data_IF_309368954883
#
_entry.id   IF_309368954883
#
_cell.length_a   1.000
_cell.length_b   1.000
_cell.length_c   1.000
_cell.angle_alpha   90.00
_cell.angle_beta   90.00
_cell.angle_gamma   90.00
#
_symmetry.space_group_name_H-M   'P 1'
#
loop_
_entity.id
_entity.type
_entity.pdbx_description
1 polymer ?
#
# COMPACT_ATOMS: atom_id res chain seq x y z
N UNK A 1 -18.45 2.16 41.56
CA UNK A 1 -17.33 1.41 42.61
C UNK A 1 -15.74 2.32 42.58
N UNK A 2 -16.18 2.28 44.05
CA UNK A 2 -15.00 3.29 44.41
C UNK A 2 -14.18 2.27 45.21
N UNK A 3 -12.81 2.17 45.53
CA UNK A 3 -12.22 1.70 46.73
C UNK A 3 -10.42 2.36 45.92
N UNK A 4 -9.81 3.40 46.49
CA UNK A 4 -9.40 3.14 47.87
C UNK A 4 -8.15 3.11 47.61
N UNK A 5 -7.11 4.42 47.93
CA UNK A 5 -5.89 4.37 47.88
C UNK A 5 -5.38 3.69 49.85
N UNK A 6 -3.80 3.26 49.70
CA UNK A 6 -3.59 2.82 50.68
C UNK A 6 -1.78 3.05 50.79
N UNK A 7 -1.13 3.92 52.19
CA UNK A 7 0.16 3.93 52.08
C UNK A 7 1.35 2.91 52.35
N UNK A 8 2.57 3.51 51.66
CA UNK A 8 3.66 2.67 52.52
C UNK A 8 4.60 3.59 52.30
N UNK A 9 5.05 5.04 52.93
CA UNK A 9 6.48 5.39 52.70
C UNK A 9 7.79 5.01 54.41
N UNK A 10 8.75 4.90 53.71
CA UNK A 10 9.65 5.17 54.36
C UNK A 10 11.25 5.32 53.65
N UNK A 11 11.57 6.46 54.79
CA UNK A 11 12.93 7.11 53.60
C UNK A 11 13.72 6.94 55.06
N UNK A 12 15.18 6.49 54.53
CA UNK A 12 16.15 6.24 55.05
C UNK A 12 17.35 6.38 54.61
N UNK A 13 18.31 7.38 54.30
CA UNK A 13 19.49 7.17 54.04
C UNK A 13 20.57 8.00 55.52
N UNK A 14 21.87 8.02 55.25
CA UNK A 14 22.62 7.82 53.85
C UNK A 14 23.94 6.63 54.79
N UNK A 15 24.79 6.02 53.69
CA UNK A 15 26.28 5.91 54.01
C UNK A 15 26.90 6.45 52.80
N UNK A 16 28.43 7.10 53.17
CA UNK A 16 29.12 7.62 52.12
C UNK A 16 30.35 6.23 51.92
N UNK A 17 30.21 6.12 50.58
CA UNK A 17 31.84 5.82 50.25
C UNK A 17 32.07 5.85 48.37
N UNK A 18 32.61 6.38 47.99
CA UNK A 18 33.68 6.01 46.52
C UNK A 18 33.18 6.99 45.66
N UNK A 19 32.44 8.41 45.38
CA UNK A 19 32.95 8.75 44.40
C UNK A 19 34.18 8.24 43.31
N UNK A 20 34.40 8.52 42.24
CA UNK A 20 35.04 8.47 41.18
C UNK A 20 35.87 7.65 40.38
N UNK A 21 34.91 7.15 39.50
CA UNK A 21 35.03 6.31 37.88
C UNK A 21 34.10 6.80 37.23
N UNK A 22 33.26 7.26 37.22
CA UNK A 22 31.97 6.98 36.33
C UNK A 22 31.18 8.57 35.13
N UNK A 23 32.39 9.83 35.00
CA UNK A 23 31.90 10.88 34.72
C UNK A 23 33.25 11.23 33.17
N UNK A 24 32.76 10.36 32.05
CA UNK A 24 33.60 10.30 30.65
C UNK A 24 32.65 9.55 29.85
N UNK A 25 31.04 9.53 29.70
CA UNK A 25 31.46 8.79 28.30
C UNK A 25 29.36 9.42 28.33
N UNK A 26 28.92 10.31 28.93
CA UNK A 26 27.85 10.92 28.51
C UNK A 26 27.62 12.24 26.96
N UNK A 27 28.56 11.80 26.52
CA UNK A 27 28.18 12.92 25.50
C UNK A 27 27.94 12.09 24.11
N UNK A 28 26.65 12.20 23.46
CA UNK A 28 26.51 12.43 22.11
C UNK A 28 25.75 11.45 21.72
N UNK A 29 24.07 11.01 22.35
CA UNK A 29 22.84 10.89 21.12
C UNK A 29 22.11 11.87 21.28
N UNK A 30 22.09 13.18 20.78
CA UNK A 30 20.53 13.82 20.92
C UNK A 30 19.57 12.62 20.54
N UNK A 31 18.30 12.95 21.31
CA UNK A 31 17.09 12.20 21.58
C UNK A 31 16.25 13.19 20.82
N UNK A 32 16.08 13.88 19.92
CA UNK A 32 15.55 14.90 19.26
C UNK A 32 15.63 14.41 17.88
N UNK A 33 14.81 13.99 17.00
CA UNK A 33 14.39 14.07 15.67
C UNK A 33 15.74 14.62 15.12
N UNK A 34 16.02 15.01 14.31
CA UNK A 34 17.36 15.65 13.37
C UNK A 34 16.06 16.60 12.81
N UNK A 35 16.10 17.57 13.76
CA UNK A 35 15.27 18.82 12.65
C UNK A 35 16.26 19.09 11.59
N UNK A 36 15.59 18.29 10.13
CA UNK A 36 16.34 18.33 9.21
C UNK A 36 16.57 19.96 9.40
N UNK A 37 17.94 20.04 8.74
CA UNK A 37 18.64 21.45 8.36
C UNK A 37 18.33 21.41 6.86
N UNK A 38 17.17 22.14 7.02
CA UNK A 38 16.96 23.06 5.67
C UNK A 38 17.20 22.09 4.34
N UNK A 39 17.12 20.82 4.53
CA UNK A 39 17.21 20.23 3.17
C UNK A 39 15.92 19.96 2.31
N UNK A 40 15.76 21.04 1.63
CA UNK A 40 14.32 20.81 0.85
C UNK A 40 14.47 19.37 -0.06
N UNK A 41 13.03 18.65 -0.01
CA UNK A 41 13.53 17.46 -0.63
C UNK A 41 13.55 17.69 -2.14
N UNK A 42 14.30 16.92 -2.78
CA UNK A 42 14.09 17.18 -4.34
C UNK A 42 13.30 16.78 -4.86
N UNK A 43 12.75 17.55 -6.15
CA UNK A 43 11.50 16.51 -6.86
C UNK A 43 12.02 15.54 -7.54
N UNK A 44 12.98 15.08 -7.69
CA UNK A 44 13.90 13.16 -8.17
C UNK A 44 13.22 12.90 -7.34
N UNK A 45 13.37 12.83 -6.06
CA UNK A 45 12.93 11.99 -4.41
C UNK A 45 11.02 11.99 -4.75
N UNK A 46 10.99 13.22 -4.79
CA UNK A 46 9.24 13.43 -4.65
C UNK A 46 8.60 12.45 -6.27
N UNK A 47 9.33 12.43 -7.29
CA UNK A 47 8.86 12.00 -8.45
C UNK A 47 8.99 10.39 -8.11
N UNK A 48 10.08 9.61 -7.64
CA UNK A 48 10.19 8.52 -7.06
C UNK A 48 8.96 8.04 -6.62
N UNK A 49 8.71 8.84 -4.93
CA UNK A 49 7.35 8.16 -4.35
C UNK A 49 6.41 8.27 -4.90
N UNK A 50 6.12 9.53 -5.86
CA UNK A 50 4.34 9.48 -6.89
C UNK A 50 4.70 7.94 -7.83
N UNK A 51 6.05 7.54 -8.18
CA UNK A 51 5.99 6.50 -9.37
C UNK A 51 5.49 5.30 -8.45
N UNK A 52 6.07 5.27 -7.42
CA UNK A 52 5.90 3.84 -6.41
C UNK A 52 4.62 3.60 -5.95
N UNK A 53 3.37 5.13 -5.74
CA UNK A 53 2.41 5.03 -4.96
C UNK A 53 1.44 4.56 -5.77
N UNK A 54 2.18 5.03 -7.30
CA UNK A 54 1.46 5.06 -8.74
C UNK A 54 1.11 3.45 -9.41
N UNK A 55 2.55 2.69 -8.70
CA UNK A 55 2.72 1.47 -8.70
C UNK A 55 1.70 0.59 -7.79
N UNK A 56 1.41 1.23 -6.77
CA UNK A 56 1.00 0.27 -5.64
C UNK A 56 -0.77 0.01 -5.90
N UNK A 57 -1.46 1.37 -6.41
CA UNK A 57 -2.39 1.00 -6.79
C UNK A 57 -2.95 0.46 -8.22
N UNK A 58 -1.86 1.14 -9.39
CA UNK A 58 -2.16 0.04 -10.53
C UNK A 58 -2.61 -1.19 -10.76
N UNK A 59 -1.99 -1.77 -10.10
CA UNK A 59 -2.47 -3.73 -10.11
C UNK A 59 -3.93 -3.64 -9.68
N UNK A 60 -4.10 -3.04 -8.70
CA UNK A 60 -5.49 -3.31 -8.44
C UNK A 60 -6.59 -2.23 -9.25
N UNK A 61 -6.51 -1.46 -9.65
CA UNK A 61 -7.10 -0.72 -10.67
C UNK A 61 -7.14 -1.11 -12.05
N UNK A 62 -5.78 -2.53 -12.34
CA UNK A 62 -6.16 -2.87 -13.71
C UNK A 62 -6.82 -4.28 -13.06
N UNK A 63 -7.04 -4.94 -12.05
CA UNK A 63 -8.26 -6.09 -11.84
C UNK A 63 -9.25 -5.66 -11.74
N UNK A 64 -9.95 -4.55 -11.54
CA UNK A 64 -11.15 -3.70 -10.85
C UNK A 64 -11.59 -4.04 -12.73
N UNK A 65 -10.46 -2.99 -13.50
CA UNK A 65 -10.83 -2.64 -15.27
C UNK A 65 -11.04 -4.33 -15.90
N UNK A 66 -10.80 -5.55 -15.23
CA UNK A 66 -10.63 -6.70 -16.05
C UNK A 66 -12.33 -7.34 -15.15
N UNK A 67 -12.19 -6.50 -14.07
CA UNK A 67 -13.48 -7.40 -13.40
C UNK A 67 -14.69 -8.39 -14.22
N UNK A 68 -14.90 -7.60 -14.91
CA UNK A 68 -16.19 -7.99 -15.62
C UNK A 68 -15.67 -9.47 -16.76
N UNK A 69 -14.65 -8.87 -17.10
CA UNK A 69 -13.96 -10.79 -18.12
C UNK A 69 -13.67 -12.18 -16.63
N UNK A 70 -13.26 -11.41 -15.35
CA UNK A 70 -13.28 -12.76 -14.26
C UNK A 70 -14.83 -12.51 -13.63
N UNK A 71 -15.32 -11.46 -13.98
CA UNK A 71 -17.04 -12.32 -13.51
C UNK A 71 -17.20 -13.48 -14.11
N UNK A 72 -17.47 -13.34 -15.75
CA UNK A 72 -17.89 -14.50 -16.99
C UNK A 72 -16.97 -15.53 -16.86
N UNK A 73 -15.16 -15.66 -16.20
CA UNK A 73 -14.07 -16.69 -16.49
C UNK A 73 -15.44 -17.32 -15.23
N UNK A 74 -15.79 -16.70 -13.93
CA UNK A 74 -15.22 -17.42 -12.78
C UNK A 74 -16.79 -17.44 -11.97
N UNK A 75 -17.77 -17.04 -12.56
CA UNK A 75 -19.57 -16.75 -12.23
C UNK A 75 -19.55 -15.36 -11.67
N UNK A 76 -21.04 -15.24 -11.38
CA UNK A 76 -21.20 -13.60 -10.64
C UNK A 76 -20.86 -13.39 -9.43
N UNK A 77 -20.74 -14.17 -8.52
CA UNK A 77 -20.35 -13.85 -7.10
C UNK A 77 -19.09 -13.47 -7.04
N UNK A 78 -18.14 -13.86 -7.91
CA UNK A 78 -16.86 -13.94 -8.15
C UNK A 78 -16.51 -12.04 -7.86
N UNK A 79 -17.19 -11.22 -8.23
CA UNK A 79 -17.06 -9.47 -8.11
C UNK A 79 -17.08 -9.69 -6.70
N UNK A 80 -17.79 -9.81 -6.00
CA UNK A 80 -18.23 -9.78 -4.27
C UNK A 80 -17.11 -10.12 -3.87
N UNK A 81 -16.45 -11.67 -4.15
CA UNK A 81 -15.40 -12.26 -3.55
C UNK A 81 -14.01 -11.84 -3.44
N UNK A 82 -14.12 -11.06 -4.78
CA UNK A 82 -12.94 -10.34 -5.52
C UNK A 82 -12.31 -9.03 -4.67
N UNK A 83 -13.03 -8.27 -4.04
CA UNK A 83 -12.76 -7.69 -3.14
C UNK A 83 -12.82 -7.85 -1.52
N UNK A 84 -13.76 -8.61 -1.53
CA UNK A 84 -13.85 -9.58 0.17
C UNK A 84 -12.18 -10.25 0.24
N UNK A 85 -12.14 -10.83 -0.48
CA UNK A 85 -10.31 -11.29 -0.40
C UNK A 85 -9.25 -10.60 -0.38
N UNK A 86 -9.45 -9.37 -1.45
CA UNK A 86 -8.09 -8.81 -1.42
C UNK A 86 -8.62 -7.55 -0.15
N UNK A 87 -9.60 -6.94 0.14
CA UNK A 87 -9.83 -5.84 1.67
C UNK A 87 -9.42 -6.58 2.70
N UNK A 88 -9.70 -8.29 2.68
CA UNK A 88 -9.32 -8.97 4.12
C UNK A 88 -8.03 -9.32 4.54
N UNK A 89 -6.96 -9.46 3.11
CA UNK A 89 -5.66 -9.91 3.04
C UNK A 89 -4.95 -8.32 3.39
N UNK A 90 -5.01 -7.35 2.39
CA UNK A 90 -4.35 -5.95 2.61
C UNK A 90 -4.57 -5.52 3.92
N UNK A 91 -6.12 -5.72 4.55
CA UNK A 91 -5.83 -5.45 5.55
C UNK A 91 -5.31 -6.07 7.33
N UNK A 92 -5.68 -7.63 7.03
CA UNK A 92 -4.47 -8.35 8.14
C UNK A 92 -3.29 -7.95 7.82
N UNK A 93 -2.35 -8.07 6.57
CA UNK A 93 -1.47 -7.19 6.26
C UNK A 93 -1.05 -6.16 6.62
N UNK A 94 -1.93 -5.08 6.50
CA UNK A 94 -1.18 -3.95 7.50
C UNK A 94 -1.27 -3.85 8.86
N UNK A 95 -2.68 -4.64 9.36
CA UNK A 95 -2.49 -4.99 10.93
C UNK A 95 -1.30 -5.47 11.44
N UNK A 96 -1.00 -6.40 11.14
CA UNK A 96 0.25 -7.85 11.34
C UNK A 96 1.62 -6.80 11.45
N UNK A 97 1.40 -6.06 10.22
CA UNK A 97 2.82 -4.76 9.89
C UNK A 97 2.80 -4.17 11.08
N UNK A 98 1.63 -3.33 11.63
CA UNK A 98 1.47 -2.34 12.93
C UNK A 98 2.32 -3.03 14.04
N UNK A 99 2.20 -4.06 14.13
CA UNK A 99 3.04 -4.96 15.52
C UNK A 99 3.88 -5.80 15.63
N UNK A 100 4.40 -6.30 14.14
CA UNK A 100 5.47 -7.04 13.83
C UNK A 100 6.16 -6.24 12.75
N UNK A 101 6.08 -5.49 12.12
CA UNK A 101 6.75 -4.85 10.93
C UNK A 101 8.24 -4.16 11.09
N UNK A 102 8.67 -3.40 12.82
CA UNK A 102 9.43 -3.17 13.13
C UNK A 102 10.31 -4.45 13.30
N UNK A 103 10.20 -5.83 13.19
CA UNK A 103 11.62 -6.96 12.95
C UNK A 103 11.84 -6.68 11.63
N UNK A 104 10.84 -6.55 10.48
CA UNK A 104 11.45 -6.74 8.90
C UNK A 104 12.29 -5.02 8.67
N UNK A 105 12.87 -5.16 8.00
CA UNK A 105 13.29 -3.94 6.61
C UNK A 105 12.15 -4.00 5.41
N UNK A 106 12.50 -2.48 5.93
CA UNK A 106 11.84 -1.79 4.45
C UNK A 106 11.91 -2.90 3.52
N UNK A 107 13.59 -2.56 2.98
CA UNK A 107 13.94 -3.37 1.78
C UNK A 107 13.31 -4.16 1.15
N UNK A 108 13.64 -5.48 1.96
CA UNK A 108 12.59 -6.53 1.95
C UNK A 108 11.35 -6.80 1.92
N UNK A 109 10.49 -6.35 1.94
CA UNK A 109 9.11 -5.90 2.53
C UNK A 109 8.36 -5.76 1.03
N UNK A 110 9.24 -4.16 0.61
CA UNK A 110 9.11 -3.54 -0.63
C UNK A 110 9.69 -4.41 -2.00
N UNK A 111 10.55 -5.35 -1.99
CA UNK A 111 10.76 -5.89 -2.88
C UNK A 111 10.30 -7.24 -2.93
N UNK A 112 9.37 -8.08 -2.54
CA UNK A 112 8.35 -8.90 -1.84
C UNK A 112 7.33 -8.40 -2.39
N UNK A 113 7.04 -7.40 -1.44
CA UNK A 113 5.83 -6.57 -1.95
C UNK A 113 5.29 -6.84 -3.75
N UNK A 114 6.43 -5.79 -4.64
CA UNK A 114 6.34 -5.72 -5.91
C UNK A 114 6.24 -7.08 -6.75
N UNK A 115 7.55 -7.84 -6.23
CA UNK A 115 7.83 -8.92 -6.68
C UNK A 115 6.54 -9.57 -7.18
N UNK A 116 5.45 -10.25 -5.94
CA UNK A 116 4.80 -10.62 -5.48
C UNK A 116 3.38 -10.25 -5.81
N UNK A 117 3.10 -9.12 -5.70
CA UNK A 117 1.70 -8.11 -6.85
C UNK A 117 2.12 -8.75 -8.09
N UNK A 118 3.30 -8.24 -8.81
CA UNK A 118 3.63 -8.33 -10.24
C UNK A 118 3.45 -9.93 -10.64
N UNK A 119 3.64 -10.76 -10.25
CA UNK A 119 3.43 -12.25 -10.10
C UNK A 119 1.84 -12.46 -10.06
N UNK A 120 1.42 -12.24 -9.12
CA UNK A 120 0.02 -12.57 -8.46
C UNK A 120 -0.68 -12.39 -9.58
N UNK A 121 -0.78 -10.75 -10.70
CA UNK A 121 -1.39 -10.58 -11.79
C UNK A 121 -1.46 -11.63 -12.93
N UNK A 122 -0.27 -11.79 -12.81
CA UNK A 122 0.03 -12.76 -14.43
C UNK A 122 -0.49 -13.89 -14.51
N UNK A 123 -0.50 -14.37 -12.82
CA UNK A 123 -1.26 -15.83 -12.25
C UNK A 123 -2.69 -16.01 -12.44
N UNK A 124 -3.15 -14.09 -12.10
CA UNK A 124 -4.85 -14.25 -12.45
C UNK A 124 -5.13 -14.55 -13.62
N UNK A 125 -4.39 -13.36 -14.51
CA UNK A 125 -5.04 -13.76 -15.88
C UNK A 125 -4.43 -15.45 -16.46
N UNK A 126 -3.64 -16.15 -16.09
CA UNK A 126 -3.68 -17.58 -17.00
C UNK A 126 -4.77 -18.27 -16.02
N UNK A 127 -5.36 -18.28 -14.71
CA UNK A 127 -6.09 -18.65 -13.95
C UNK A 127 -6.98 -18.75 -14.77
N UNK A 128 -7.31 -17.35 -15.08
CA UNK A 128 -8.89 -17.37 -16.10
C UNK A 128 -8.81 -17.46 -17.28
N UNK A 129 -7.75 -17.98 -17.81
CA UNK A 129 -7.56 -18.98 -19.36
C UNK A 129 -8.27 -20.07 -19.17
N UNK A 130 -7.23 -20.72 -17.99
CA UNK A 130 -7.38 -22.06 -18.04
C UNK A 130 -8.48 -22.53 -17.40
N UNK A 131 -8.98 -22.28 -16.94
CA UNK A 131 -10.08 -22.35 -15.83
C UNK A 131 -11.56 -22.10 -16.54
N UNK A 132 -11.69 -20.60 -17.10
CA UNK A 132 -13.18 -20.38 -17.59
C UNK A 132 -13.98 -21.23 -18.70
N UNK A 133 -13.16 -21.79 -19.37
CA UNK A 133 -13.83 -23.36 -19.72
C UNK A 133 -14.19 -24.24 -19.20
N UNK A 134 -13.23 -24.50 -18.22
CA UNK A 134 -12.98 -26.24 -17.76
C UNK A 134 -13.88 -26.71 -16.51
N UNK A 135 -13.59 -26.07 -15.58
CA UNK A 135 -13.97 -25.81 -13.90
C UNK A 135 -14.09 -24.44 -13.52
N UNK A 136 -15.02 -24.15 -13.20
CA UNK A 136 -15.20 -22.75 -13.08
C UNK A 136 -15.12 -22.47 -11.17
N UNK A 137 -15.36 -23.62 -10.72
CA UNK A 137 -15.36 -23.71 -8.61
C UNK A 137 -13.72 -23.52 -8.64
N UNK A 138 -13.40 -24.32 -9.35
CA UNK A 138 -11.57 -24.39 -9.24
C UNK A 138 -10.81 -23.33 -9.63
N UNK A 139 -11.34 -22.17 -10.78
CA UNK A 139 -10.77 -21.12 -11.18
C UNK A 139 -11.62 -19.88 -9.96
N UNK A 140 -12.85 -20.06 -9.60
CA UNK A 140 -13.17 -19.18 -8.51
C UNK A 140 -12.19 -18.95 -7.33
N UNK A 141 -12.09 -20.75 -7.14
CA UNK A 141 -11.21 -20.68 -5.60
C UNK A 141 -9.78 -20.20 -5.69
N UNK A 142 -9.01 -20.59 -6.77
CA UNK A 142 -7.56 -19.83 -7.14
C UNK A 142 -7.44 -18.90 -7.52
N UNK A 143 -8.27 -17.83 -8.29
CA UNK A 143 -8.91 -16.53 -8.60
C UNK A 143 -8.45 -15.70 -6.84
N UNK A 144 -9.94 -16.09 -6.23
CA UNK A 144 -9.62 -15.89 -4.84
C UNK A 144 -8.52 -15.73 -3.95
N UNK A 145 -7.71 -16.94 -3.83
CA UNK A 145 -6.42 -17.47 -3.09
C UNK A 145 -5.36 -16.25 -4.02
N UNK A 146 -5.16 -16.02 -5.44
CA UNK A 146 -4.27 -15.23 -5.89
C UNK A 146 -4.62 -13.68 -5.89
N UNK A 147 -6.11 -13.27 -5.66
CA UNK A 147 -6.17 -12.08 -4.87
C UNK A 147 -5.87 -11.61 -3.78
N UNK A 148 -6.38 -13.08 -2.65
CA UNK A 148 -5.39 -12.30 -1.37
C UNK A 148 -4.46 -12.36 -0.93
N UNK A 149 -3.30 -12.95 -1.68
CA UNK A 149 -1.80 -13.12 -2.16
C UNK A 149 -1.61 -11.95 -2.39
N UNK A 150 -2.34 -11.22 -3.76
CA UNK A 150 -1.95 -10.30 -4.43
C UNK A 150 -2.09 -8.56 -2.86
N UNK A 151 -3.48 -8.96 -2.40
CA UNK A 151 -3.95 -7.78 -1.52
C UNK A 151 -3.02 -8.06 -0.38
N UNK A 152 -2.44 -9.45 0.39
CA UNK A 152 -1.41 -9.28 1.29
C UNK A 152 0.01 -8.46 1.10
N UNK A 153 0.63 -9.10 -0.32
CA UNK A 153 1.74 -8.43 -0.86
C UNK A 153 1.99 -6.87 -1.06
N UNK A 154 0.83 -6.24 -1.73
CA UNK A 154 0.25 -4.87 -1.63
C UNK A 154 0.70 -4.04 -0.19
N UNK A 155 -0.17 -4.59 0.76
CA UNK A 155 0.19 -4.44 2.03
C UNK A 155 1.82 -4.25 2.55
N UNK A 156 2.35 -5.16 2.06
CA UNK A 156 3.76 -5.21 2.33
C UNK A 156 4.64 -3.74 1.94
N UNK A 157 4.37 -3.83 0.76
CA UNK A 157 4.54 -2.60 -0.48
C UNK A 157 4.41 -1.05 0.27
N UNK A 158 2.73 -0.93 0.43
CA UNK A 158 2.51 -0.01 0.95
C UNK A 158 2.97 0.37 2.63
N UNK A 159 2.94 -0.66 3.52
CA UNK A 159 3.38 0.33 4.78
C UNK A 159 5.01 0.42 4.60
N UNK A 160 6.21 0.19 3.35
CA UNK A 160 7.10 0.24 3.34
C UNK A 160 7.30 1.39 2.81
N UNK A 161 6.69 1.84 1.78
CA UNK A 161 6.94 3.49 1.14
C UNK A 161 6.49 4.02 2.35
N UNK A 162 4.79 3.98 2.81
CA UNK A 162 4.34 5.28 3.54
C UNK A 162 5.39 4.88 4.89
N UNK A 163 5.32 4.05 5.78
CA UNK A 163 7.08 3.98 6.79
C UNK A 163 7.82 4.98 6.50
N UNK A 164 8.78 4.71 5.29
CA UNK A 164 9.76 5.39 4.35
C UNK A 164 9.52 6.94 4.24
N UNK A 165 8.31 7.32 3.93
CA UNK A 165 7.88 8.51 3.74
C UNK A 165 7.73 9.46 4.56
N UNK A 166 7.24 8.95 5.84
CA UNK A 166 7.12 9.36 7.28
C UNK A 166 8.73 9.53 7.80
N UNK A 167 9.46 8.80 7.54
CA UNK A 167 10.94 9.30 7.77
C UNK A 167 11.18 10.25 7.29
N UNK A 168 11.01 10.81 5.96
CA UNK A 168 11.92 11.89 5.55
C UNK A 168 11.02 12.86 5.11
N UNK A 169 9.70 13.27 5.08
CA UNK A 169 9.08 14.65 4.96
C UNK A 169 7.87 14.35 5.02
N UNK A 170 6.84 15.43 5.07
CA UNK A 170 5.28 14.67 4.73
C UNK A 170 4.74 15.20 3.46
N UNK A 171 5.67 15.38 2.68
CA UNK A 171 5.66 16.04 1.40
C UNK A 171 5.72 14.88 0.26
N UNK A 172 6.56 13.61 1.12
CA UNK A 172 6.75 12.24 0.21
C UNK A 172 5.99 11.33 0.40
N UNK A 173 4.76 11.79 1.82
CA UNK A 173 3.56 11.29 1.60
C UNK A 173 2.56 11.44 0.26
N UNK A 174 2.12 12.76 0.69
CA UNK A 174 1.08 13.50 -0.37
C UNK A 174 2.03 13.26 -1.72
N UNK A 175 2.97 12.87 -2.13
CA UNK A 175 3.59 12.79 -3.78
C UNK A 175 3.05 10.69 -3.81
N UNK A 176 3.18 10.17 -3.05
CA UNK A 176 2.47 8.66 -2.54
C UNK A 176 1.07 9.12 -3.34
N UNK A 177 0.24 9.48 -2.29
CA UNK A 177 -0.92 9.64 -2.07
C UNK A 177 -1.81 10.43 -3.56
N UNK A 178 -0.99 11.41 -4.69
CA UNK A 178 -0.71 11.54 -6.41
C UNK A 178 -0.88 10.71 -7.20
N UNK A 179 0.46 9.68 -6.58
CA UNK A 179 0.66 8.54 -7.42
C UNK A 179 -0.51 7.44 -7.92
N UNK A 180 -1.05 7.31 -6.19
CA UNK A 180 -2.15 6.44 -6.10
C UNK A 180 -3.44 6.88 -6.97
N UNK A 181 -4.27 8.63 -6.86
CA UNK A 181 -5.17 8.59 -7.72
C UNK A 181 -4.08 8.87 -9.45
N UNK A 182 -3.45 8.75 -9.64
CA UNK A 182 -2.85 8.50 -11.17
C UNK A 182 -2.74 7.37 -11.40
N UNK A 183 -2.86 6.57 -10.99
CA UNK A 183 -2.98 5.40 -11.26
C UNK A 183 -4.38 4.58 -11.51
N UNK A 184 -5.50 5.49 -10.91
CA UNK A 184 -6.81 5.42 -11.59
C UNK A 184 -6.98 6.15 -12.57
N UNK A 185 -6.67 7.27 -12.83
CA UNK A 185 -6.14 7.75 -14.14
C UNK A 185 -5.56 7.23 -15.30
N UNK A 186 -5.01 6.39 -14.89
CA UNK A 186 -4.40 5.57 -16.18
C UNK A 186 -4.32 4.16 -16.77
N UNK A 187 -5.29 3.60 -15.77
CA UNK A 187 -5.93 2.18 -15.96
C UNK A 187 -6.86 1.89 -17.15
N UNK A 188 -7.59 3.07 -16.95
CA UNK A 188 -8.94 3.14 -18.23
C UNK A 188 -8.29 3.34 -19.58
N UNK A 189 -7.60 4.89 -19.81
CA UNK A 189 -7.12 4.81 -21.12
C UNK A 189 -5.86 3.70 -21.10
N UNK A 190 -5.29 2.99 -20.93
CA UNK A 190 -4.54 2.18 -20.72
C UNK A 190 -5.36 0.68 -21.54
N UNK A 191 -6.10 0.35 -20.74
CA UNK A 191 -7.31 -0.75 -20.75
C UNK A 191 -7.44 -0.30 -22.28
N UNK A 192 -8.22 1.02 -22.94
CA UNK A 192 -8.99 0.97 -24.10
C UNK A 192 -7.47 0.57 -25.47
N UNK A 193 -6.13 1.30 -24.70
CA UNK A 193 -5.18 1.44 -25.67
C UNK A 193 -4.96 -0.24 -26.21
N UNK A 194 -5.27 -0.50 -25.32
CA UNK A 194 -4.53 -2.40 -25.34
C UNK A 194 -5.83 -3.21 -25.97
N UNK A 195 -6.92 -2.91 -25.94
CA UNK A 195 -8.17 -3.20 -26.64
C UNK A 195 -7.29 -2.81 -28.39
N UNK A 196 -7.65 -1.56 -28.30
CA UNK A 196 -7.67 -0.54 -29.86
C UNK A 196 -6.02 -1.72 -30.48
N UNK A 197 -4.94 -2.07 -30.00
CA UNK A 197 -3.72 -2.66 -30.12
C UNK A 197 -4.25 -4.36 -30.87
N UNK A 198 -5.40 -4.97 -30.05
CA UNK A 198 -5.16 -5.97 -30.45
C UNK A 198 -6.73 -6.13 -31.35
N UNK A 199 -7.88 -5.22 -31.92
CA UNK A 199 -8.53 -5.01 -32.21
C UNK A 199 -7.68 -4.94 -34.18
N UNK A 200 -6.61 -3.68 -34.16
CA UNK A 200 -5.67 -3.37 -35.34
C UNK A 200 -4.52 -4.35 -35.30
N UNK A 201 -4.79 -5.89 -34.85
CA UNK A 201 -3.63 -6.83 -35.30
C UNK A 201 -4.96 -7.71 -35.52
N UNK A 202 -6.04 -7.60 -35.63
CA UNK A 202 -6.82 -8.73 -36.26
C UNK A 202 -7.67 -9.38 -35.60
N UNK A 203 -6.88 -9.47 -33.73
CA UNK A 203 -7.95 -10.41 -33.19
C UNK A 203 -9.21 -9.97 -32.81
N UNK A 204 -10.02 -11.68 -33.18
CA UNK A 204 -11.33 -11.51 -33.14
C UNK A 204 -11.94 -11.18 -31.53
N UNK A 205 -11.16 -12.31 -31.01
CA UNK A 205 -11.44 -12.54 -29.56
C UNK A 205 -10.43 -12.34 -28.73
N UNK A 206 -10.46 -10.98 -28.44
CA UNK A 206 -9.60 -10.15 -27.84
C UNK A 206 -9.58 -9.86 -25.82
N UNK A 207 -10.53 -10.61 -25.50
CA UNK A 207 -11.11 -10.56 -24.10
C UNK A 207 -9.57 -10.92 -23.14
N UNK A 208 -9.44 -12.70 -23.33
CA UNK A 208 -8.16 -12.68 -22.26
C UNK A 208 -7.10 -12.18 -23.07
N UNK A 209 -6.62 -11.89 -24.08
CA UNK A 209 -5.62 -11.45 -24.89
C UNK A 209 -5.54 -10.40 -24.45
N UNK A 210 -6.07 -9.67 -24.16
CA UNK A 210 -6.49 -8.26 -23.98
C UNK A 210 -6.14 -7.96 -21.95
N UNK A 211 -6.54 -9.05 -21.46
CA UNK A 211 -6.51 -8.96 -19.80
C UNK A 211 -4.77 -9.68 -19.59
N UNK A 212 -4.58 -10.12 -20.28
CA UNK A 212 -3.14 -10.75 -20.76
C UNK A 212 -2.05 -9.67 -20.37
N UNK A 213 -2.06 -8.89 -21.89
CA UNK A 213 -1.60 -7.85 -21.96
C UNK A 213 -1.47 -6.53 -21.18
N UNK A 214 -2.87 -6.20 -20.59
CA UNK A 214 -3.21 -5.33 -19.41
C UNK A 214 -2.44 -5.64 -17.97
N UNK A 215 -2.65 -6.95 -17.66
CA UNK A 215 -1.44 -7.26 -16.73
C UNK A 215 -0.30 -7.84 -16.78
N UNK A 216 0.12 -8.33 -17.65
CA UNK A 216 1.69 -7.94 -17.90
C UNK A 216 2.14 -6.31 -17.79
N UNK A 217 1.26 -5.74 -18.82
CA UNK A 217 1.93 -4.11 -17.97
C UNK A 217 1.90 -3.78 -16.64
N UNK A 218 1.49 -4.27 -15.69
CA UNK A 218 1.25 -4.11 -14.71
C UNK A 218 2.41 -5.02 -13.72
N UNK A 219 1.91 -5.93 -13.98
CA UNK A 219 3.73 -6.87 -13.73
C UNK A 219 5.37 -6.17 -14.02
N UNK A 220 5.46 -5.49 -15.46
CA UNK A 220 6.48 -4.85 -15.71
C UNK A 220 6.94 -3.96 -15.05
N UNK A 221 5.56 -2.95 -14.59
CA UNK A 221 5.85 -1.70 -14.09
C UNK A 221 5.78 -2.06 -12.29
N UNK A 222 5.44 -3.00 -11.80
CA UNK A 222 6.26 -3.92 -10.41
C UNK A 222 7.78 -4.27 -10.53
N UNK A 223 7.93 -5.02 -11.63
CA UNK A 223 9.32 -4.94 -11.80
C UNK A 223 10.25 -3.90 -11.76
N UNK A 224 10.21 -3.08 -12.64
CA UNK A 224 10.60 -1.72 -12.59
C UNK A 224 10.41 -1.19 -11.74
N UNK A 225 9.65 -1.23 -10.78
CA UNK A 225 10.21 -0.04 -9.53
C UNK A 225 10.98 -0.67 -8.79
N UNK A 226 11.37 -2.14 -8.60
CA UNK A 226 12.19 -2.74 -7.83
C UNK A 226 13.94 -2.02 -8.13
N UNK A 227 14.04 -2.08 -9.27
CA UNK A 227 15.94 -1.09 -9.75
C UNK A 227 15.85 0.49 -9.64
N UNK A 228 14.25 0.70 -9.92
CA UNK A 228 14.21 1.97 -9.13
C UNK A 228 14.74 2.25 -7.29
N UNK A 229 13.66 1.79 -7.29
CA UNK A 229 14.00 1.30 -5.72
C UNK A 229 14.99 1.30 -5.28
N UNK A 230 15.84 0.32 -5.53
CA UNK A 230 17.35 -0.33 -5.32
C UNK A 230 18.54 0.64 -5.48
N UNK A 231 18.27 1.16 -7.42
CA UNK A 231 19.80 1.58 -7.35
C UNK A 231 19.41 3.72 -7.76
N UNK A 232 18.01 3.82 -7.28
CA UNK A 232 18.25 5.30 -7.56
C UNK A 232 17.66 5.56 -6.12
N UNK A 233 16.49 4.96 -5.54
CA UNK A 233 15.85 5.51 -4.26
C UNK A 233 16.55 5.76 -3.03
N UNK A 234 16.96 4.48 -2.74
CA UNK A 234 18.06 3.69 -1.76
C UNK A 234 19.54 4.42 -1.81
N UNK A 235 20.28 5.13 -2.90
CA UNK A 235 21.17 5.68 -3.01
C UNK A 235 21.16 7.49 -2.42
N UNK A 236 20.23 7.61 -2.71
CA UNK A 236 19.81 9.17 -2.46
C UNK A 236 20.24 9.68 -1.08
N UNK A 237 20.82 10.79 -1.05
CA UNK A 237 21.55 11.41 0.44
C UNK A 237 20.51 11.52 1.59
N UNK A 238 19.16 11.66 1.33
CA UNK A 238 17.94 12.20 2.39
C UNK A 238 17.64 10.50 2.51
N UNK A 239 17.38 9.65 1.78
CA UNK A 239 17.41 8.28 1.97
C UNK A 239 18.33 7.55 2.41
N UNK A 240 19.61 7.67 2.46
CA UNK A 240 20.58 7.27 3.19
C UNK A 240 20.42 7.39 4.40
N UNK A 241 20.16 8.63 4.93
CA UNK A 241 19.82 8.89 6.51
C UNK A 241 19.18 7.92 6.85
N UNK A 242 17.74 8.09 6.35
CA UNK A 242 16.53 7.15 6.57
C UNK A 242 16.59 5.87 6.93
N UNK A 243 17.51 5.13 6.08
CA UNK A 243 17.68 4.00 6.01
C UNK A 243 18.91 3.58 7.20
N UNK A 244 19.69 4.84 7.70
CA UNK A 244 20.69 4.68 8.57
C UNK A 244 19.97 4.54 10.29
N UNK A 245 18.40 5.54 10.10
CA UNK A 245 17.60 5.88 11.19
C UNK A 245 16.66 4.20 11.14
N UNK A 246 16.27 3.81 10.34
CA UNK A 246 15.87 2.25 9.96
C UNK A 246 16.88 1.30 10.82
N UNK A 247 17.94 1.17 10.37
CA UNK A 247 19.14 0.55 11.15
C UNK A 247 19.23 0.45 12.53
N UNK A 248 19.27 1.46 13.00
CA UNK A 248 19.40 2.19 14.43
C UNK A 248 18.20 1.33 15.02
N UNK A 249 17.03 1.91 14.83
CA UNK A 249 15.67 1.61 15.20
C UNK A 249 15.43 0.23 15.31
N UNK A 250 15.99 -0.86 14.38
CA UNK A 250 16.20 -1.93 14.45
C UNK A 250 16.88 -3.02 15.41
N UNK A 251 18.47 -2.25 15.69
CA UNK A 251 18.86 -2.93 16.36
C UNK A 251 18.54 -2.73 18.50
N UNK A 252 18.10 -1.10 17.97
CA UNK A 252 17.16 -0.90 19.44
C UNK A 252 15.86 -2.01 19.90
N UNK A 253 15.42 -1.96 19.45
CA UNK A 253 13.98 -2.90 19.06
C UNK A 253 13.93 -3.83 19.36
N UNK A 254 15.57 -4.97 18.96
CA UNK A 254 15.85 -6.13 19.43
C UNK A 254 16.54 -6.24 20.39
N UNK A 255 17.06 -5.40 20.87
CA UNK A 255 17.42 -4.73 22.33
C UNK A 255 16.99 -4.49 23.68
N UNK A 256 15.23 -4.34 22.82
CA UNK A 256 14.61 -4.35 23.67
C UNK A 256 13.44 -2.79 24.83
N UNK A 257 14.55 -2.09 24.33
CA UNK A 257 14.33 -0.46 25.04
C UNK A 257 13.82 0.57 24.78
N UNK A 258 12.20 0.38 23.85
CA UNK A 258 11.97 1.33 23.33
C UNK A 258 11.40 2.41 25.03
N UNK A 259 12.05 3.72 24.05
CA UNK A 259 11.09 4.70 24.85
C UNK A 259 9.91 4.94 25.30
N UNK A 260 9.14 4.38 24.15
CA UNK A 260 7.16 4.67 24.07
C UNK A 260 6.94 3.75 24.04
N UNK A 261 6.22 2.79 24.68
CA UNK A 261 5.27 1.59 24.46
C UNK A 261 4.34 1.80 23.10
N UNK A 262 4.03 1.15 22.51
CA UNK A 262 3.40 0.62 20.76
C UNK A 262 2.28 1.60 21.25
N UNK A 263 1.33 0.86 22.00
CA UNK A 263 0.08 1.15 22.38
C UNK A 263 -0.57 2.78 22.53
N UNK A 264 0.66 3.48 22.97
CA UNK A 264 0.94 4.71 22.65
C UNK A 264 1.14 5.49 21.96
N UNK A 265 1.52 5.21 21.04
CA UNK A 265 1.57 5.47 19.37
C UNK A 265 0.81 5.20 18.57
N UNK A 266 0.10 3.79 18.75
CA UNK A 266 -1.15 3.40 17.97
C UNK A 266 -2.63 4.76 18.61
N UNK A 267 -2.07 4.74 19.91
CA UNK A 267 -3.30 5.74 20.67
C UNK A 267 -3.14 7.17 19.96
N UNK A 268 -2.09 7.79 20.09
CA UNK A 268 -1.94 8.81 19.17
C UNK A 268 -2.35 9.24 17.90
N UNK A 269 -2.59 8.29 17.13
CA UNK A 269 -2.99 7.66 15.92
C UNK A 269 -4.25 7.91 15.65
N UNK A 270 -5.02 7.49 16.59
CA UNK A 270 -6.09 7.16 16.54
C UNK A 270 -7.44 8.35 15.66
N UNK A 271 -7.20 9.45 15.93
CA UNK A 271 -7.97 10.27 15.36
C UNK A 271 -7.57 10.62 14.50
N UNK A 272 -6.69 10.58 13.52
CA UNK A 272 -6.31 10.54 12.24
C UNK A 272 -6.29 9.37 11.37
N UNK A 273 -6.26 8.01 12.15
CA UNK A 273 -6.74 6.91 11.69
C UNK A 273 -8.01 6.78 11.51
N UNK A 274 -8.51 7.20 12.35
CA UNK A 274 -10.12 7.41 12.37
C UNK A 274 -10.82 7.86 11.11
N UNK A 275 -10.47 9.37 11.03
CA UNK A 275 -10.58 10.21 10.04
C UNK A 275 -10.62 9.73 8.40
N UNK A 276 -9.20 9.28 8.40
CA UNK A 276 -9.20 8.60 7.05
C UNK A 276 -9.92 7.18 6.86
N UNK A 277 -10.22 6.44 8.01
CA UNK A 277 -11.22 5.23 8.36
C UNK A 277 -12.74 5.42 7.33
N UNK A 278 -13.20 6.97 8.16
CA UNK A 278 -13.93 7.35 7.87
C UNK A 278 -14.37 7.92 6.31
N UNK A 279 -13.13 8.64 6.04
CA UNK A 279 -13.29 8.79 4.66
C UNK A 279 -13.42 7.68 3.83
N UNK A 280 -12.14 6.72 3.66
CA UNK A 280 -12.69 5.59 2.61
C UNK A 280 -13.91 4.83 3.36
N UNK A 281 -14.77 4.53 4.30
CA UNK A 281 -15.95 3.72 4.63
C UNK A 281 -17.08 4.79 4.17
N UNK A 282 -17.11 6.12 3.56
CA UNK A 282 -18.12 6.37 3.44
C UNK A 282 -18.03 6.67 1.78
N UNK A 283 -16.35 6.84 1.05
CA UNK A 283 -16.11 6.34 -0.17
C UNK A 283 -16.92 5.24 -0.72
N UNK A 284 -16.23 4.39 -0.16
CA UNK A 284 -16.48 2.95 -0.43
C UNK A 284 -17.85 2.48 -0.41
N UNK A 285 -19.27 3.09 0.50
CA UNK A 285 -20.12 2.60 0.30
C UNK A 285 -20.96 3.81 -0.81
N UNK A 286 -20.81 4.37 -1.17
CA UNK A 286 -21.03 5.77 -2.04
C UNK A 286 -20.68 4.85 -3.83
N UNK A 287 -19.46 4.77 -3.42
CA UNK A 287 -18.35 4.47 -5.16
C UNK A 287 -18.16 3.06 -4.66
N UNK A 288 -17.89 2.14 -6.22
CA UNK A 288 -18.91 2.81 -7.36
C UNK A 288 -20.32 2.36 -7.34
N UNK A 289 -20.53 1.49 -6.30
CA UNK A 289 -21.87 0.67 -5.96
C UNK A 289 -23.31 1.71 -6.18
N UNK A 290 -23.33 2.87 -5.53
CA UNK A 290 -24.08 3.41 -5.70
C UNK A 290 -24.21 4.35 -7.53
N UNK A 291 -23.10 4.95 -7.85
CA UNK A 291 -22.89 5.33 -9.06
C UNK A 291 -23.47 4.07 -10.27
N UNK A 292 -23.08 2.87 -10.01
CA UNK A 292 -23.98 2.08 -11.16
C UNK A 292 -25.27 1.52 -10.72
N UNK A 293 -25.58 2.40 -9.70
CA UNK A 293 -27.29 1.87 -9.73
C UNK A 293 -27.94 3.38 -9.84
N UNK A 294 -27.21 4.26 -10.96
CA UNK A 294 -27.88 5.74 -11.10
C UNK A 294 -28.34 5.43 -12.21
N UNK A 295 -29.39 6.04 -12.86
CA UNK A 295 -29.99 5.61 -14.40
C UNK A 295 -30.03 7.22 -15.12
N UNK A 296 -29.06 7.49 -15.67
CA UNK A 296 -28.75 8.77 -16.93
C UNK A 296 -29.98 9.01 -17.61
N UNK A 297 -29.99 10.43 -17.37
CA UNK A 297 -31.34 10.73 -18.42
C UNK A 297 -31.47 10.53 -19.85
N UNK A 298 -29.91 11.04 -20.09
CA UNK A 298 -29.63 11.06 -21.34
C UNK A 298 -28.33 10.04 -21.95
N UNK A 299 -27.91 9.45 -21.61
CA UNK A 299 -26.74 8.68 -21.72
C UNK A 299 -27.06 7.43 -21.71
N UNK A 300 -25.96 6.46 -22.19
CA UNK A 300 -25.83 4.69 -22.06
C UNK A 300 -25.57 4.61 -20.79
N UNK A 301 -26.37 3.61 -20.26
CA UNK A 301 -25.72 3.08 -18.43
C UNK A 301 -24.01 2.90 -18.35
N UNK A 302 -23.51 2.09 -19.52
CA UNK A 302 -22.13 2.07 -19.61
C UNK A 302 -21.63 3.24 -19.84
N UNK A 303 -21.58 4.29 -20.64
CA UNK A 303 -21.15 5.71 -20.91
C UNK A 303 -21.05 6.11 -19.67
N UNK A 304 -22.26 6.55 -19.32
CA UNK A 304 -22.56 7.00 -17.80
C UNK A 304 -21.47 6.43 -16.31
N UNK A 305 -21.98 5.53 -16.05
CA UNK A 305 -20.85 4.90 -15.31
C UNK A 305 -19.50 5.24 -15.40
N UNK A 306 -18.99 4.75 -16.62
CA UNK A 306 -17.38 4.94 -17.09
C UNK A 306 -17.09 6.48 -16.64
N UNK A 307 -17.90 7.42 -17.32
CA UNK A 307 -17.87 8.92 -16.93
C UNK A 307 -17.66 9.31 -15.34
N UNK A 308 -18.45 8.30 -14.88
CA UNK A 308 -18.64 8.91 -13.52
C UNK A 308 -17.48 8.26 -12.51
N UNK A 309 -16.77 7.10 -12.89
CA UNK A 309 -15.89 6.62 -12.61
C UNK A 309 -14.31 7.35 -12.90
N UNK A 310 -14.23 8.12 -14.19
CA UNK A 310 -13.35 8.60 -14.40
C UNK A 310 -13.26 10.32 -13.58
N UNK A 311 -14.51 10.72 -13.38
CA UNK A 311 -14.35 11.96 -12.74
C UNK A 311 -14.14 12.05 -11.24
N UNK A 312 -14.71 10.82 -10.41
CA UNK A 312 -14.55 10.15 -9.46
C UNK A 312 -12.86 10.13 -9.22
N UNK A 313 -11.88 9.48 -10.52
CA UNK A 313 -10.62 9.52 -10.28
C UNK A 313 -9.90 10.83 -10.86
N UNK A 314 -10.46 11.74 -11.21
CA UNK A 314 -9.88 12.66 -11.40
C UNK A 314 -9.90 13.98 -9.94
N UNK A 315 -11.28 14.32 -9.65
CA UNK A 315 -11.67 14.78 -8.31
C UNK A 315 -10.68 13.81 -6.91
N UNK A 316 -10.28 12.64 -7.00
CA UNK A 316 -9.89 12.25 -5.91
C UNK A 316 -7.80 12.51 -5.74
N UNK A 317 -7.67 12.55 -7.38
CA UNK A 317 -6.42 13.37 -7.69
C UNK A 317 -6.00 14.89 -7.45
N UNK A 318 -6.81 15.25 -7.46
CA UNK A 318 -7.05 17.16 -7.40
C UNK A 318 -7.02 17.61 -6.66
#
# INVERSE_FOLDING_TARGET
MAFSTCFGAKKSTPDETDATTVGSLEEGVSTQPPKSQGKVVDWKLKAMFCVIGCVALLGWNFILGELGTLIDAFGDAYGTWCSLCYSLCINAGQLMLVWIGNRFKFGPRFYTGCFTMGVSMILIAICAITFARTNHAAGFAAGCVLIGVFGFANSLMESSMFGLAALVDPVCTEFILLGEGLSGLIAWPLDRLCQAILEGCGVTDYIYPRMVFFYGLGMLANFATIPMYKYAMQRHPLMRVVLELEEGRQKFVLKREMKRPLGQVVWDTVPQAFNVWLSFTTTFTVFPWFVFEMKPSDLSVGLFGQLMTYCYQVFDTI
#
